data_IF_562929258863
#
_entry.id   IF_562929258863
#
_cell.length_a   1.000
_cell.length_b   1.000
_cell.length_c   1.000
_cell.angle_alpha   90.00
_cell.angle_beta   90.00
_cell.angle_gamma   90.00
#
_symmetry.space_group_name_H-M   'P 1'
#
loop_
_entity.id
_entity.type
_entity.pdbx_description
1 polymer ?
#
# COMPACT_ATOMS: atom_id res chain seq x y z
N UNK A 1 17.44 7.71 9.70
CA UNK A 1 17.16 8.57 9.03
C UNK A 1 17.49 9.84 10.53
N UNK A 2 18.09 10.96 9.88
CA UNK A 2 18.63 11.89 11.03
C UNK A 2 17.45 12.94 11.16
N UNK A 3 17.16 13.79 12.33
CA UNK A 3 16.51 14.78 12.61
C UNK A 3 16.25 15.90 11.69
N UNK A 4 17.07 16.50 10.52
CA UNK A 4 17.38 16.98 9.81
C UNK A 4 15.78 16.41 8.56
N UNK A 5 16.56 15.36 8.21
CA UNK A 5 15.76 14.52 7.42
C UNK A 5 14.32 14.09 7.11
N UNK A 6 13.75 13.86 8.71
CA UNK A 6 12.97 13.67 9.08
C UNK A 6 12.25 15.07 8.72
N UNK A 7 12.41 16.12 9.36
CA UNK A 7 12.10 17.37 9.41
C UNK A 7 11.76 17.58 7.72
N UNK A 8 12.32 17.19 7.04
CA UNK A 8 12.36 17.78 5.66
C UNK A 8 11.05 16.45 4.90
N UNK A 9 10.80 15.54 4.99
CA UNK A 9 10.11 14.37 4.97
C UNK A 9 8.53 15.10 5.54
N UNK A 10 8.82 15.60 6.54
CA UNK A 10 7.31 16.01 6.84
C UNK A 10 6.65 17.54 6.62
N UNK A 11 7.54 18.28 6.12
CA UNK A 11 8.14 19.69 5.28
C UNK A 11 6.70 19.21 4.02
N UNK A 12 7.34 17.83 2.91
CA UNK A 12 7.40 17.55 2.20
C UNK A 12 5.70 17.30 2.46
N UNK A 13 5.27 16.19 3.02
CA UNK A 13 3.93 15.50 3.71
C UNK A 13 3.29 16.53 3.70
N UNK A 14 3.29 17.85 4.47
CA UNK A 14 2.29 18.82 4.64
C UNK A 14 2.14 19.28 2.96
N UNK A 15 2.80 19.43 2.07
CA UNK A 15 3.04 20.04 0.72
C UNK A 15 2.06 19.11 0.02
N UNK A 16 2.48 17.78 -0.24
CA UNK A 16 1.47 17.04 -0.57
C UNK A 16 0.06 17.00 -0.22
N UNK A 17 0.01 16.70 1.31
CA UNK A 17 -1.56 17.09 1.77
C UNK A 17 -2.40 18.28 0.97
N UNK A 18 -1.79 19.58 1.49
CA UNK A 18 -1.87 20.37 0.23
C UNK A 18 -2.17 20.94 -0.78
N UNK A 19 -1.19 19.82 -1.32
CA UNK A 19 -1.83 19.71 -3.25
C UNK A 19 -2.82 19.01 -3.41
N UNK A 20 -3.05 17.62 -2.67
CA UNK A 20 -4.43 16.52 -2.84
C UNK A 20 -5.68 17.34 -2.22
N UNK A 21 -5.68 18.04 -1.34
CA UNK A 21 -6.57 18.89 -0.72
C UNK A 21 -7.06 19.97 -1.60
N UNK A 22 -6.57 20.37 -2.43
CA UNK A 22 -6.68 21.26 -2.82
C UNK A 22 -7.01 20.59 -4.77
N UNK A 23 -6.94 19.64 -4.72
CA UNK A 23 -6.93 18.74 -6.06
C UNK A 23 -8.47 18.01 -5.79
N UNK A 24 -8.80 17.38 -4.72
CA UNK A 24 -10.01 16.33 -4.17
C UNK A 24 -10.52 16.60 -3.04
N UNK A 25 -12.04 16.76 -3.05
CA UNK A 25 -12.85 16.71 -1.83
C UNK A 25 -12.65 15.53 -1.09
N UNK A 26 -12.50 14.23 -1.72
CA UNK A 26 -12.46 13.13 -1.34
C UNK A 26 -11.40 12.85 0.43
N UNK A 27 -11.89 12.87 1.35
CA UNK A 27 -10.82 12.41 2.19
C UNK A 27 -10.33 11.20 2.72
N UNK A 28 -11.09 9.93 2.25
CA UNK A 28 -10.30 8.86 2.18
C UNK A 28 -9.57 8.50 0.90
N UNK A 29 -9.52 9.21 -0.37
CA UNK A 29 -8.43 9.47 -1.50
C UNK A 29 -7.42 10.46 -1.05
N UNK A 30 -7.57 11.40 -0.43
CA UNK A 30 -6.59 11.74 0.44
C UNK A 30 -5.66 10.86 1.05
N UNK A 31 -6.30 10.71 2.46
CA UNK A 31 -5.63 9.69 3.24
C UNK A 31 -4.75 8.85 2.32
N UNK A 32 -5.34 7.79 1.49
CA UNK A 32 -4.96 6.64 1.09
C UNK A 32 -3.62 7.29 0.05
N UNK A 33 -3.84 8.12 -0.56
CA UNK A 33 -2.62 9.02 -1.39
C UNK A 33 -1.58 9.25 -0.70
N UNK A 34 -1.70 10.03 0.26
CA UNK A 34 -0.91 10.60 1.29
C UNK A 34 -0.07 9.26 1.88
N UNK A 35 -0.75 8.29 2.09
CA UNK A 35 -0.02 6.78 2.99
C UNK A 35 0.94 6.66 1.72
N UNK A 36 0.84 6.18 0.84
CA UNK A 36 1.69 5.99 -0.31
C UNK A 36 2.48 6.82 -0.68
N UNK A 37 2.22 7.92 -0.54
CA UNK A 37 3.48 9.12 -0.78
C UNK A 37 4.54 9.37 0.59
N UNK A 38 4.01 9.11 2.09
CA UNK A 38 4.76 8.97 3.15
C UNK A 38 5.82 7.58 3.04
N UNK A 39 5.40 6.32 2.13
CA UNK A 39 6.20 5.51 2.19
C UNK A 39 7.47 5.50 0.99
N UNK A 40 6.76 6.01 -0.29
CA UNK A 40 7.80 6.69 -0.71
C UNK A 40 8.79 7.71 -1.00
N UNK A 41 8.20 8.70 0.12
CA UNK A 41 9.35 9.52 0.95
C UNK A 41 10.18 9.06 1.39
N UNK A 42 10.15 8.00 2.41
CA UNK A 42 11.35 7.13 3.05
C UNK A 42 12.23 7.42 2.22
N UNK A 43 12.28 6.15 0.85
CA UNK A 43 13.35 5.75 -0.12
C UNK A 43 14.04 7.43 -0.24
N UNK A 44 13.42 8.83 -0.51
CA UNK A 44 14.04 9.61 -1.08
C UNK A 44 15.04 10.37 -0.14
N UNK A 45 15.33 9.18 1.75
CA UNK A 45 16.25 9.97 2.58
C UNK A 45 15.82 11.12 3.11
N UNK A 46 15.08 12.17 3.07
CA UNK A 46 14.85 13.77 2.91
C UNK A 46 15.53 14.60 2.13
N UNK A 47 15.93 14.20 1.26
CA UNK A 47 16.53 14.81 -0.59
C UNK A 47 15.66 15.52 -0.97
N UNK A 48 14.02 15.51 -0.71
CA UNK A 48 12.98 15.83 -1.66
C UNK A 48 12.62 17.77 -1.19
N UNK A 49 12.47 18.03 -2.11
CA UNK A 49 12.27 19.15 -2.70
C UNK A 49 11.01 19.72 -2.70
N UNK A 50 10.30 21.24 -2.85
CA UNK A 50 9.05 20.83 -3.13
C UNK A 50 8.55 20.60 -4.47
N UNK A 51 9.21 20.76 -5.60
CA UNK A 51 8.90 20.32 -6.88
C UNK A 51 8.50 18.87 -6.65
N UNK A 52 9.21 17.99 -5.95
CA UNK A 52 9.36 17.13 -6.01
C UNK A 52 8.08 16.24 -4.99
N UNK A 53 7.37 17.03 -4.06
CA UNK A 53 6.56 16.79 -3.18
C UNK A 53 5.41 16.92 -4.01
N UNK A 54 5.32 17.74 -4.93
CA UNK A 54 3.92 17.72 -5.80
C UNK A 54 4.04 16.68 -6.87
N UNK A 55 4.99 16.28 -7.81
CA UNK A 55 5.49 15.09 -8.26
C UNK A 55 4.83 14.27 -7.49
N UNK A 56 5.13 13.69 -6.13
CA UNK A 56 4.97 12.58 -5.19
C UNK A 56 3.41 12.50 -4.90
N UNK A 57 3.04 13.64 -4.78
CA UNK A 57 1.38 13.51 -4.37
C UNK A 57 0.33 13.36 -5.88
N UNK A 58 1.02 14.15 -7.09
CA UNK A 58 0.15 13.40 -8.60
C UNK A 58 0.39 11.44 -8.76
N UNK A 59 1.78 11.01 -8.24
CA UNK A 59 2.43 9.54 -8.68
C UNK A 59 1.45 8.81 -7.73
N UNK A 60 1.58 9.09 -6.08
CA UNK A 60 0.65 8.30 -5.17
C UNK A 60 -0.95 8.35 -5.61
N UNK A 61 -1.80 9.53 -6.01
CA UNK A 61 -2.94 9.76 -6.14
C UNK A 61 -3.50 8.84 -7.49
N UNK A 62 -2.40 8.77 -8.42
CA UNK A 62 -2.14 8.24 -10.03
C UNK A 62 -2.01 6.71 -9.93
N UNK A 63 -1.56 5.77 -8.56
CA UNK A 63 -1.26 4.77 -8.44
C UNK A 63 -2.91 4.03 -7.59
N UNK A 64 -2.73 5.09 -6.66
CA UNK A 64 -4.45 4.68 -5.98
C UNK A 64 -5.78 4.37 -6.64
N UNK A 65 -6.08 5.68 -7.59
CA UNK A 65 -6.89 5.84 -8.35
C UNK A 65 -6.73 4.73 -9.20
N UNK A 66 -5.56 4.36 -10.18
CA UNK A 66 -5.16 3.02 -11.19
C UNK A 66 -5.66 1.77 -10.06
N UNK A 67 -5.28 1.52 -9.12
CA UNK A 67 -5.29 0.31 -8.36
C UNK A 67 -7.20 0.65 -7.79
N UNK A 68 -7.65 1.09 -7.78
CA UNK A 68 -9.23 1.40 -7.45
C UNK A 68 -9.77 0.69 -8.63
N UNK A 69 -9.20 1.10 -9.92
CA UNK A 69 -10.07 0.73 -11.13
C UNK A 69 -9.71 -0.48 -11.28
N UNK A 70 -8.74 -1.09 -10.88
CA UNK A 70 -8.90 -2.80 -11.68
C UNK A 70 -8.64 -3.24 -10.70
N UNK A 71 -8.57 -3.59 -9.25
CA UNK A 71 -9.36 -4.20 -8.38
C UNK A 71 -10.33 -3.87 -7.61
N UNK A 72 -11.02 -5.48 -7.05
CA UNK A 72 -11.99 -5.17 -6.52
C UNK A 72 -11.79 -6.44 -5.26
N UNK A 73 -12.31 -6.46 -4.11
CA UNK A 73 -12.40 -7.29 -3.20
C UNK A 73 -12.86 -8.78 -3.58
N UNK A 74 -12.76 -9.34 -2.31
CA UNK A 74 -12.94 -10.89 -2.84
C UNK A 74 -14.33 -11.43 -3.15
N UNK A 75 -15.68 -10.57 -2.77
CA UNK A 75 -16.62 -10.32 -3.08
C UNK A 75 -17.27 -9.59 -4.38
N UNK A 76 -16.67 -9.31 -5.35
CA UNK A 76 -16.56 -8.28 -6.18
C UNK A 76 -17.05 -6.70 -6.20
N UNK A 77 -16.44 -6.47 -5.11
CA UNK A 77 -16.79 -5.24 -4.40
C UNK A 77 -15.70 -3.95 -4.54
N UNK A 78 -15.83 -2.85 -4.70
CA UNK A 78 -14.75 -1.84 -4.60
C UNK A 78 -14.20 -2.10 -3.43
N UNK A 79 -13.20 -1.96 -3.40
CA UNK A 79 -12.11 -1.65 -2.22
C UNK A 79 -11.99 -0.43 -2.10
N UNK A 80 -12.12 -0.49 -0.44
CA UNK A 80 -11.79 0.82 0.38
C UNK A 80 -10.39 1.56 -0.06
N UNK A 81 -10.46 2.83 0.10
CA UNK A 81 -8.91 3.52 -0.17
C UNK A 81 -7.94 3.23 0.09
N UNK A 82 -8.18 2.94 1.73
CA UNK A 82 -7.03 2.61 2.73
C UNK A 82 -6.13 1.70 2.14
N UNK A 83 -7.19 0.42 2.16
CA UNK A 83 -7.10 -0.96 1.38
C UNK A 83 -6.54 -1.35 0.42
N UNK A 84 -6.31 -0.04 -0.59
CA UNK A 84 -6.20 0.19 -1.80
C UNK A 84 -4.34 0.16 -1.71
N UNK A 85 -4.58 1.66 -0.52
CA UNK A 85 -3.23 2.13 -0.20
C UNK A 85 -2.72 1.54 0.20
N UNK A 86 -2.20 0.45 1.11
CA UNK A 86 -1.58 -1.27 1.66
C UNK A 86 -1.51 -2.07 1.10
N UNK A 87 -2.43 -2.24 -0.53
CA UNK A 87 -2.02 -2.94 -1.55
C UNK A 87 -0.56 -2.28 -2.57
N UNK A 88 -0.94 -1.28 -2.26
CA UNK A 88 -0.14 -0.66 -3.71
C UNK A 88 1.49 -0.44 -2.56
N UNK A 89 1.67 -0.13 -1.58
CA UNK A 89 2.74 -0.68 -0.64
C UNK A 89 3.17 -1.64 -1.13
N UNK A 90 2.46 -2.78 -0.55
CA UNK A 90 2.90 -4.20 -0.35
C UNK A 90 3.16 -4.78 -1.96
N UNK A 91 2.62 -4.46 -3.01
CA UNK A 91 3.01 -4.16 -4.62
C UNK A 91 4.51 -3.86 -4.23
N UNK A 92 4.75 -2.84 -4.44
CA UNK A 92 5.95 -2.52 -4.13
C UNK A 92 7.24 -2.64 -3.49
N UNK A 93 6.73 -3.28 -2.31
CA UNK A 93 7.48 -3.95 -1.49
C UNK A 93 8.46 -5.38 -1.73
N UNK A 94 6.68 -6.14 -2.28
CA UNK A 94 7.21 -7.31 -2.51
C UNK A 94 7.33 -7.68 -4.25
N UNK A 95 7.41 -6.78 -5.11
CA UNK A 95 7.53 -6.39 -6.35
C UNK A 95 6.53 -7.40 -7.58
N UNK A 96 5.39 -7.24 -6.66
CA UNK A 96 4.65 -8.04 -8.09
C UNK A 96 4.50 -7.40 -9.48
N UNK A 97 5.40 -8.14 -10.25
CA UNK A 97 5.77 -7.25 -11.73
C UNK A 97 3.97 -7.81 -12.30
N UNK A 98 3.50 -6.56 -13.01
CA UNK A 98 2.52 -7.12 -13.24
C UNK A 98 2.45 -6.65 -15.20
N UNK A 99 3.74 -6.72 -15.58
CA UNK A 99 4.05 -6.85 -17.04
C UNK A 99 4.56 -8.34 -17.25
N UNK A 100 4.78 -9.04 -16.19
CA UNK A 100 5.19 -10.42 -16.41
C UNK A 100 3.79 -11.57 -16.01
N UNK A 101 2.96 -11.09 -15.51
CA UNK A 101 2.04 -11.81 -14.82
C UNK A 101 0.57 -11.42 -14.59
N UNK A 102 0.15 -11.11 -15.82
CA UNK A 102 -1.43 -11.26 -15.62
C UNK A 102 -2.32 -11.76 -15.13
N UNK A 103 -3.31 -11.11 -13.85
CA UNK A 103 -3.70 -11.97 -13.19
C UNK A 103 -4.87 -12.86 -14.06
N UNK A 104 -4.63 -14.17 -13.84
CA UNK A 104 -5.22 -14.86 -14.12
C UNK A 104 -6.57 -14.66 -12.87
N UNK A 105 -8.26 -14.47 -13.05
CA UNK A 105 -9.53 -14.72 -12.04
C UNK A 105 -9.51 -15.84 -11.91
N UNK A 106 -8.55 -16.45 -11.44
CA UNK A 106 -8.62 -17.29 -10.44
C UNK A 106 -9.10 -17.51 -9.20
N UNK A 107 -10.48 -17.65 -9.08
CA UNK A 107 -11.78 -17.69 -8.10
C UNK A 107 -10.95 -17.61 -6.46
N UNK A 108 -11.03 -16.83 -5.83
CA UNK A 108 -10.79 -17.34 -4.32
C UNK A 108 -10.20 -18.64 -3.53
N UNK A 109 -11.46 -19.53 -4.12
CA UNK A 109 -11.90 -20.64 -3.22
C UNK A 109 -10.22 -21.61 -3.90
N UNK A 110 -9.63 -21.39 -4.56
CA UNK A 110 -8.26 -22.26 -5.20
C UNK A 110 -7.13 -21.94 -3.99
N UNK A 111 -6.99 -20.73 -4.20
CA UNK A 111 -6.14 -19.93 -3.12
C UNK A 111 -5.95 -20.46 -1.74
N UNK A 112 -7.51 -20.30 -1.15
CA UNK A 112 -7.78 -20.80 -0.11
C UNK A 112 -7.32 -22.20 0.23
N UNK A 113 -7.76 -23.07 -0.65
CA UNK A 113 -7.38 -24.73 -0.78
C UNK A 113 -5.94 -24.70 -0.70
N UNK A 114 -4.77 -23.95 -1.51
CA UNK A 114 -3.46 -23.63 -1.79
C UNK A 114 -2.83 -23.30 -0.31
N UNK A 115 -3.71 -22.32 0.05
CA UNK A 115 -2.89 -21.47 1.26
C UNK A 115 -3.26 -22.53 2.43
N UNK A 116 -4.16 -23.36 2.90
CA UNK A 116 -4.67 -24.46 3.26
C UNK A 116 -3.40 -25.76 3.06
N UNK A 117 -3.68 -26.04 1.97
CA UNK A 117 -2.81 -26.95 1.75
C UNK A 117 -0.76 -26.76 1.99
N UNK A 118 -0.81 -25.55 2.38
CA UNK A 118 0.52 -25.09 2.49
C UNK A 118 0.87 -25.28 3.42
N UNK A 119 0.30 -24.79 4.53
CA UNK A 119 0.43 -25.07 6.16
C UNK A 119 0.78 -26.63 6.71
N UNK A 120 1.95 -26.45 6.86
CA UNK A 120 2.84 -27.16 7.06
C UNK A 120 1.80 -27.87 8.51
N UNK A 121 1.81 -28.40 9.49
CA UNK A 121 1.35 -28.60 10.71
C UNK A 121 2.77 -28.23 11.48
N UNK A 122 3.00 -27.19 12.37
CA UNK A 122 3.19 -27.16 13.49
C UNK A 122 3.23 -28.20 14.41
N UNK A 123 4.27 -29.50 14.17
CA UNK A 123 4.60 -30.31 15.07
C UNK A 123 5.44 -30.13 16.33
N UNK A 124 4.11 -30.35 17.16
CA UNK A 124 5.12 -30.73 19.25
C UNK A 124 5.28 -29.56 19.96
N UNK A 125 3.74 -29.80 20.65
CA UNK A 125 4.35 -29.26 22.35
C UNK A 125 3.97 -30.87 23.36
N UNK A 126 4.40 -31.57 23.63
CA UNK A 126 4.24 -32.71 24.68
C UNK A 126 3.32 -32.07 26.02
N UNK A 127 1.79 -32.27 25.97
CA UNK A 127 1.41 -31.89 27.31
C UNK A 127 1.73 -32.59 28.54
N UNK A 128 2.53 -31.86 29.15
CA UNK A 128 2.57 -32.49 30.60
C UNK A 128 1.07 -32.55 31.41
N UNK A 129 0.86 -33.81 32.34
CA UNK A 129 0.08 -33.63 33.17
C UNK A 129 0.21 -32.98 34.47
N UNK A 130 -0.87 -32.14 34.80
CA UNK A 130 -1.36 -31.31 35.67
C UNK A 130 -1.89 -32.68 36.49
N UNK A 131 -1.32 -32.64 37.87
CA UNK A 131 -1.55 -33.30 39.28
C UNK A 131 -3.05 -33.91 38.84
#
# INVERSE_FOLDING_TARGET
MTDIALARKNACLKVVRAVLTDLIDDSNLIDAALRVADYEADDLEGKITETDAVLLAVAALTKVNRTMREWSDVDGNSMDEMRVAEFVIDEQMNGYDRAANPHKTTSSAVRIRARAAAVIPRMGSPLRPVH
#
